data_IF_570093973115
#
_entry.id   IF_570093973115
#
_cell.length_a   1.000
_cell.length_b   1.000
_cell.length_c   1.000
_cell.angle_alpha   90.00
_cell.angle_beta   90.00
_cell.angle_gamma   90.00
#
_symmetry.space_group_name_H-M   'P 1'
#
loop_
_entity.id
_entity.type
_entity.pdbx_description
1 polymer ?
#
# COMPACT_ATOMS: atom_id res chain seq x y z
N UNK A 1 -14.61 16.64 19.32
CA UNK A 1 -15.21 16.42 18.14
C UNK A 1 -14.27 15.95 17.11
N UNK A 2 -13.12 16.79 16.66
CA UNK A 2 -12.92 16.52 15.31
C UNK A 2 -11.67 15.72 15.54
N UNK A 3 -10.88 15.34 16.87
CA UNK A 3 -10.22 13.82 16.61
C UNK A 3 -10.89 12.32 16.65
N UNK A 4 -12.38 12.23 17.03
CA UNK A 4 -13.18 11.52 16.67
C UNK A 4 -13.70 10.84 15.18
N UNK A 5 -13.74 12.13 14.60
CA UNK A 5 -14.38 12.56 13.37
C UNK A 5 -12.92 11.57 12.42
N UNK A 6 -11.72 12.64 12.61
CA UNK A 6 -10.86 11.75 12.12
C UNK A 6 -10.77 10.30 12.35
N UNK A 7 -10.86 9.81 13.61
CA UNK A 7 -10.49 8.40 13.56
C UNK A 7 -11.75 7.67 13.15
N UNK A 8 -12.92 8.01 12.98
CA UNK A 8 -13.62 7.64 11.73
C UNK A 8 -13.46 6.98 10.87
N UNK A 9 -12.90 8.43 9.86
CA UNK A 9 -12.46 8.71 8.53
C UNK A 9 -11.53 8.02 8.20
N UNK A 10 -10.05 7.22 9.29
CA UNK A 10 -9.44 6.62 8.84
C UNK A 10 -10.19 5.32 9.10
N UNK A 11 -10.44 4.75 10.12
CA UNK A 11 -10.85 3.52 10.44
C UNK A 11 -12.32 3.03 9.26
N UNK A 12 -12.87 4.04 8.79
CA UNK A 12 -13.59 3.67 7.41
C UNK A 12 -12.97 4.10 5.89
N UNK A 13 -11.91 4.36 5.88
CA UNK A 13 -11.36 5.67 4.82
C UNK A 13 -11.08 4.20 3.72
N UNK A 14 -11.24 2.90 3.51
CA UNK A 14 -11.20 1.99 2.62
C UNK A 14 -12.35 1.48 2.64
N UNK A 15 -13.71 1.53 3.13
CA UNK A 15 -14.97 1.44 3.01
C UNK A 15 -15.73 2.65 2.09
N UNK A 16 -15.46 3.85 2.63
CA UNK A 16 -15.41 4.82 1.83
C UNK A 16 -14.58 4.95 0.21
N UNK A 17 -13.83 4.61 0.16
CA UNK A 17 -12.61 4.32 -1.17
C UNK A 17 -13.07 3.00 -2.21
N UNK A 18 -13.59 2.20 -1.57
CA UNK A 18 -13.59 0.93 -2.24
C UNK A 18 -14.74 1.14 -3.46
N UNK A 19 -16.28 1.85 -3.18
CA UNK A 19 -17.00 2.23 -4.04
C UNK A 19 -16.34 2.65 -5.45
N UNK A 20 -15.81 3.77 -4.97
CA UNK A 20 -15.53 4.97 -5.98
C UNK A 20 -14.16 3.92 -7.16
N UNK A 21 -13.42 3.30 -6.56
CA UNK A 21 -12.61 2.70 -7.57
C UNK A 21 -12.45 1.40 -7.91
N UNK A 22 -13.88 0.76 -7.09
CA UNK A 22 -13.68 -0.34 -8.22
C UNK A 22 -15.32 0.28 -9.05
N UNK A 23 -15.49 0.96 -9.36
CA UNK A 23 -16.39 1.41 -10.95
C UNK A 23 -15.14 2.11 -12.08
N UNK A 24 -14.12 2.51 -11.72
CA UNK A 24 -13.07 2.79 -12.42
C UNK A 24 -12.55 1.64 -13.59
N UNK A 25 -12.71 1.53 -14.92
CA UNK A 25 -12.46 0.45 -15.56
C UNK A 25 -11.28 0.21 -15.59
N UNK A 26 -10.85 -1.00 -15.81
CA UNK A 26 -9.96 -1.83 -15.42
C UNK A 26 -8.40 -0.77 -16.20
N UNK A 27 -8.85 -0.61 -16.89
CA UNK A 27 -7.63 -0.10 -18.12
C UNK A 27 -6.72 1.01 -17.49
N UNK A 28 -8.30 2.24 -16.57
CA UNK A 28 -7.93 3.41 -15.79
C UNK A 28 -6.88 2.86 -14.71
N UNK A 29 -7.05 1.98 -14.07
CA UNK A 29 -6.28 1.47 -12.89
C UNK A 29 -4.89 1.11 -13.35
N UNK A 30 -4.89 -0.32 -14.52
CA UNK A 30 -3.71 -0.15 -15.10
C UNK A 30 -2.98 0.64 -15.31
N UNK A 31 -3.40 1.41 -15.97
CA UNK A 31 -2.93 3.15 -16.36
C UNK A 31 -2.14 3.86 -15.49
N UNK A 32 -3.35 3.80 -14.48
CA UNK A 32 -2.43 4.79 -13.26
C UNK A 32 -1.78 3.94 -12.36
N UNK A 33 -1.62 2.80 -12.65
CA UNK A 33 -0.63 2.07 -11.57
C UNK A 33 0.59 2.12 -12.09
N UNK A 34 0.83 1.75 -13.58
CA UNK A 34 2.11 1.98 -14.49
C UNK A 34 2.80 3.38 -14.25
N UNK A 35 1.81 4.34 -14.76
CA UNK A 35 2.66 5.35 -14.47
C UNK A 35 2.97 6.02 -13.14
N UNK A 36 2.22 5.67 -12.13
CA UNK A 36 2.80 5.55 -10.74
C UNK A 36 3.85 4.98 -10.56
N UNK A 37 4.16 3.68 -10.86
CA UNK A 37 5.65 2.64 -11.04
C UNK A 37 6.85 3.45 -11.68
N UNK A 38 6.37 3.60 -12.28
CA UNK A 38 7.76 4.38 -13.47
C UNK A 38 7.91 5.84 -13.00
N UNK A 39 7.41 6.36 -12.26
CA UNK A 39 7.67 7.88 -11.46
C UNK A 39 8.24 7.20 -10.20
N UNK A 40 7.76 6.61 -9.50
CA UNK A 40 7.90 6.51 -8.02
C UNK A 40 9.21 5.53 -8.04
N UNK A 41 9.78 4.64 -8.84
CA UNK A 41 10.93 3.57 -9.34
C UNK A 41 11.63 4.08 -10.49
N UNK A 42 11.73 5.01 -11.01
CA UNK A 42 12.25 5.46 -12.01
C UNK A 42 14.02 4.58 -11.76
N UNK A 43 14.51 5.21 -11.07
CA UNK A 43 16.43 4.93 -10.80
C UNK A 43 16.56 3.26 -10.54
N UNK A 44 15.62 3.01 -9.73
CA UNK A 44 15.17 0.92 -9.40
C UNK A 44 15.29 0.13 -11.16
N UNK A 45 14.03 1.30 -11.88
CA UNK A 45 14.06 0.49 -13.10
C UNK A 45 15.02 0.75 -14.20
N UNK A 46 15.69 1.71 -14.11
CA UNK A 46 17.36 2.21 -14.86
C UNK A 46 18.41 1.27 -14.16
N UNK A 47 18.54 0.88 -13.06
CA UNK A 47 19.13 0.07 -12.40
C UNK A 47 18.69 -1.13 -12.84
N UNK A 48 18.01 -1.84 -13.04
CA UNK A 48 17.58 -3.50 -13.67
C UNK A 48 16.84 -4.15 -12.55
N UNK A 49 16.93 -3.02 -11.41
CA UNK A 49 16.08 -3.74 -9.98
C UNK A 49 14.42 -4.57 -10.30
N UNK A 50 14.19 -4.76 -11.70
CA UNK A 50 12.65 -5.08 -11.89
C UNK A 50 12.92 -6.32 -13.05
N UNK A 51 13.74 -6.46 -13.26
CA UNK A 51 14.75 -7.94 -14.04
C UNK A 51 14.26 -9.27 -13.52
N UNK A 52 14.62 -9.55 -11.71
CA UNK A 52 13.96 -10.89 -10.98
C UNK A 52 12.47 -10.76 -11.09
N UNK A 53 11.61 -9.99 -12.28
CA UNK A 53 10.50 -10.32 -12.15
C UNK A 53 9.92 -10.40 -13.92
N UNK A 54 11.04 -11.17 -14.17
CA UNK A 54 10.93 -11.24 -15.62
C UNK A 54 10.60 -12.85 -15.86
N UNK A 55 9.58 -13.67 -16.65
CA UNK A 55 8.85 -14.45 -16.36
C UNK A 55 8.31 -15.17 -15.00
N UNK A 56 7.91 -14.05 -14.19
CA UNK A 56 7.55 -14.34 -12.64
C UNK A 56 6.51 -13.08 -11.99
N UNK A 57 5.53 -13.28 -11.69
CA UNK A 57 4.43 -11.84 -10.82
C UNK A 57 4.12 -12.01 -9.57
N UNK A 58 5.05 -10.46 -9.52
CA UNK A 58 4.27 -10.21 -8.12
C UNK A 58 2.92 -9.97 -8.02
N UNK A 59 2.41 -10.89 -7.26
CA UNK A 59 0.52 -9.59 -6.90
C UNK A 59 1.02 -8.61 -5.46
N UNK A 60 0.42 -7.59 -5.92
CA UNK A 60 0.07 -6.70 -5.16
C UNK A 60 -1.23 -6.42 -4.39
N UNK A 61 -1.46 -6.42 -3.25
CA UNK A 61 -2.83 -6.68 -2.96
C UNK A 61 -3.16 -5.51 -1.54
N UNK A 62 -4.42 -4.83 -2.09
CA UNK A 62 -4.81 -3.77 -0.67
C UNK A 62 -6.38 -4.24 -0.44
N UNK A 63 -6.42 -5.55 1.20
CA UNK A 63 -7.30 -6.09 1.69
C UNK A 63 -8.33 -6.43 1.56
N UNK A 64 -7.87 -4.79 2.80
CA UNK A 64 -9.58 -3.88 2.75
C UNK A 64 -10.59 -3.05 2.11
N UNK A 65 -9.56 -2.74 0.36
CA UNK A 65 -10.33 -2.26 -0.49
C UNK A 65 -10.74 -3.45 -1.65
N UNK A 66 -10.12 -4.89 -1.37
CA UNK A 66 -10.29 -5.84 -2.29
C UNK A 66 -10.05 -5.48 -3.68
N UNK A 67 -8.55 -5.01 -3.60
CA UNK A 67 -7.95 -4.13 -5.08
C UNK A 67 -6.53 -5.38 -4.82
N UNK A 68 -6.52 -6.11 -6.08
CA UNK A 68 -5.24 -6.37 -6.64
C UNK A 68 -4.83 -6.57 -8.12
N UNK A 69 -3.67 -6.29 -8.11
CA UNK A 69 -3.10 -5.89 -9.33
C UNK A 69 -2.16 -7.43 -9.34
N UNK A 70 -1.35 -7.74 -10.68
CA UNK A 70 -0.27 -8.69 -10.95
C UNK A 70 0.39 -7.86 -11.87
N UNK A 71 1.76 -7.93 -11.43
CA UNK A 71 3.07 -7.32 -12.04
C UNK A 71 3.60 -7.78 -12.42
N UNK A 72 4.67 -7.80 -13.57
CA UNK A 72 5.70 -8.33 -13.96
C UNK A 72 6.72 -7.66 -15.18
N UNK A 73 7.70 -8.08 -15.44
CA UNK A 73 8.60 -7.30 -16.05
C UNK A 73 8.99 -8.38 -17.42
N UNK A 74 8.09 -7.63 -18.57
CA UNK A 74 8.55 -7.82 -19.88
C UNK A 74 8.90 -7.41 -20.49
N UNK A 75 10.11 -7.51 -22.15
CA UNK A 75 10.52 -6.49 -23.22
C UNK A 75 11.05 -4.75 -22.36
N UNK A 76 11.46 -5.43 -21.16
CA UNK A 76 12.55 -3.96 -20.65
C UNK A 76 11.51 -3.14 -19.90
N UNK A 77 10.16 -3.75 -19.38
CA UNK A 77 9.11 -3.03 -19.14
C UNK A 77 7.93 -3.25 -17.95
N UNK A 78 7.55 -2.67 -17.30
CA UNK A 78 6.46 -2.88 -16.38
C UNK A 78 5.32 -3.36 -16.96
N UNK A 79 4.54 -4.30 -16.58
CA UNK A 79 3.50 -4.97 -16.97
C UNK A 79 2.92 -5.26 -16.31
N UNK A 80 1.04 -5.17 -16.51
CA UNK A 80 0.25 -5.53 -15.68
C UNK A 80 -0.98 -6.32 -16.27
N UNK A 81 -1.38 -7.29 -15.09
CA UNK A 81 -2.35 -8.42 -16.06
C UNK A 81 -3.58 -8.00 -16.10
N UNK A 82 -3.64 -8.42 -17.28
CA UNK A 82 -5.30 -7.93 -17.40
C UNK A 82 -6.40 -8.29 -16.93
N UNK A 83 -6.12 -9.49 -16.46
CA UNK A 83 -6.60 -10.95 -15.83
C UNK A 83 -6.04 -11.19 -14.40
N UNK A 84 -6.95 -11.62 -13.31
CA UNK A 84 -6.22 -12.89 -12.25
C UNK A 84 -4.97 -13.98 -12.81
N UNK A 85 -3.67 -13.97 -12.66
CA UNK A 85 -2.81 -15.06 -12.83
C UNK A 85 -2.27 -15.47 -11.64
N UNK A 86 -1.86 -16.80 -12.06
CA UNK A 86 -0.65 -17.33 -10.73
C UNK A 86 0.39 -16.31 -10.32
N UNK A 87 0.52 -16.33 -9.17
CA UNK A 87 1.24 -15.37 -8.55
C UNK A 87 2.48 -16.19 -8.30
N UNK A 88 3.95 -15.99 -8.14
CA UNK A 88 5.23 -16.31 -7.44
C UNK A 88 5.34 -15.67 -6.09
N UNK A 89 5.22 -14.65 -5.82
CA UNK A 89 5.23 -13.79 -4.49
C UNK A 89 4.18 -12.70 -4.37
N UNK A 90 3.59 -12.64 -3.44
CA UNK A 90 2.47 -11.60 -2.73
C UNK A 90 2.87 -10.62 -1.77
N UNK A 91 2.61 -9.28 -2.07
CA UNK A 91 2.71 -8.27 -1.22
C UNK A 91 1.59 -7.66 -0.91
N UNK A 92 1.19 -7.75 0.16
CA UNK A 92 -0.49 -7.52 0.79
C UNK A 92 -0.15 -6.54 1.82
N UNK A 93 -1.29 -5.91 2.18
CA UNK A 93 -1.99 -4.90 3.53
C UNK A 93 -2.73 -4.41 3.23
N UNK A 94 -3.39 -3.18 4.29
CA UNK A 94 -3.71 -2.27 4.71
C UNK A 94 -3.91 -0.63 4.05
N UNK A 95 -5.12 -0.49 3.34
CA UNK A 95 -4.78 0.93 2.72
C UNK A 95 -4.14 2.53 3.60
N UNK A 96 -4.95 1.81 4.87
CA UNK A 96 -3.69 3.18 5.66
C UNK A 96 -2.40 2.65 6.55
N UNK A 97 -2.07 1.65 6.14
CA UNK A 97 -0.60 0.63 6.15
C UNK A 97 -0.26 1.09 5.00
N UNK A 98 -0.05 0.81 3.90
CA UNK A 98 0.26 1.49 2.50
C UNK A 98 0.52 2.65 2.61
N UNK A 99 -0.29 3.68 3.40
CA UNK A 99 -0.36 4.88 2.92
C UNK A 99 0.51 5.19 4.00
N UNK A 100 1.10 4.49 5.26
CA UNK A 100 1.98 5.31 6.07
C UNK A 100 3.26 4.54 6.04
N UNK A 101 3.10 3.94 5.25
CA UNK A 101 4.36 2.96 4.30
C UNK A 101 5.30 4.81 3.22
N UNK A 102 4.14 4.72 2.66
CA UNK A 102 4.27 5.79 1.56
C UNK A 102 4.78 7.12 1.88
N UNK A 103 3.90 7.35 3.33
CA UNK A 103 4.07 8.74 3.93
C UNK A 103 5.35 9.32 5.09
N UNK A 104 6.15 7.89 4.76
CA UNK A 104 7.59 7.39 5.59
C UNK A 104 7.12 7.77 6.78
N UNK A 105 6.02 7.38 7.36
CA UNK A 105 5.83 7.54 8.80
C UNK A 105 5.73 6.10 9.69
N UNK A 106 5.87 5.16 8.58
CA UNK A 106 6.08 3.93 9.58
C UNK A 106 7.01 2.84 8.57
N UNK A 107 7.74 2.38 9.02
CA UNK A 107 8.96 1.33 8.35
C UNK A 107 8.33 0.37 8.18
N UNK A 108 8.42 -0.47 6.64
CA UNK A 108 7.41 -1.20 5.90
C UNK A 108 8.09 -2.75 7.15
N UNK A 109 9.40 -2.67 7.60
CA UNK A 109 9.67 -4.06 8.31
C UNK A 109 8.97 -3.81 9.78
N UNK A 110 8.61 -2.99 10.30
CA UNK A 110 8.00 -2.46 11.72
C UNK A 110 6.50 -3.33 11.50
N UNK A 111 6.00 -2.48 9.85
CA UNK A 111 4.40 -3.36 9.68
C UNK A 111 4.45 -5.24 9.57
N UNK A 112 5.52 -5.28 8.82
CA UNK A 112 5.94 -7.07 8.89
C UNK A 112 5.59 -7.40 9.70
N UNK A 113 6.64 -7.14 10.59
CA UNK A 113 6.43 -7.75 12.41
C UNK A 113 5.44 -7.71 13.18
N UNK A 114 4.30 -6.55 12.69
CA UNK A 114 3.27 -6.57 13.13
C UNK A 114 1.84 -7.47 12.60
N UNK A 115 2.67 -8.12 11.58
CA UNK A 115 1.56 -8.60 10.60
C UNK A 115 0.47 -7.75 9.91
N UNK A 116 0.97 -6.56 9.82
CA UNK A 116 0.02 -5.74 8.83
C UNK A 116 0.32 -5.69 8.04
N UNK A 117 1.56 -5.84 7.35
CA UNK A 117 2.45 -6.46 6.01
C UNK A 117 2.42 -7.73 5.77
N UNK A 118 2.15 -8.31 4.89
CA UNK A 118 2.59 -10.03 4.43
C UNK A 118 3.47 -10.18 2.89
N UNK A 119 4.55 -10.51 3.24
CA UNK A 119 5.32 -10.79 1.82
C UNK A 119 5.03 -12.79 1.76
N UNK A 120 4.39 -13.00 0.97
CA UNK A 120 4.38 -14.73 0.97
C UNK A 120 4.96 -15.26 -0.57
N UNK A 121 5.11 -16.30 -0.48
CA UNK A 121 5.60 -17.26 -1.70
C UNK A 121 6.71 -17.53 -1.49
N UNK A 122 7.68 -17.39 -2.83
CA UNK A 122 8.67 -17.39 -3.30
C UNK A 122 9.69 -16.60 -2.78
N UNK A 123 10.77 -17.16 -1.34
CA UNK A 123 11.40 -16.23 -0.71
C UNK A 123 12.57 -15.50 -1.44
N UNK A 124 12.83 -15.77 -2.00
CA UNK A 124 14.19 -14.84 -3.22
C UNK A 124 13.57 -13.77 -3.46
N UNK A 125 12.35 -14.33 -4.06
CA UNK A 125 11.93 -13.15 -4.58
C UNK A 125 10.95 -12.27 -3.42
N UNK A 126 10.58 -12.26 -2.62
CA UNK A 126 10.34 -12.12 -1.36
C UNK A 126 10.97 -10.99 -0.81
N UNK A 127 12.72 -11.45 -1.13
CA UNK A 127 13.58 -10.58 -0.70
C UNK A 127 13.70 -8.90 -1.66
N UNK A 128 13.68 -9.40 -2.84
CA UNK A 128 13.98 -8.54 -4.04
C UNK A 128 12.74 -7.87 -3.74
N UNK A 129 11.83 -7.86 -3.71
CA UNK A 129 10.34 -7.38 -3.20
C UNK A 129 10.64 -6.29 -2.24
N UNK A 130 11.63 -6.52 -1.03
CA UNK A 130 11.31 -5.45 -0.02
C UNK A 130 12.56 -5.02 -0.38
N UNK A 131 13.39 -5.16 -1.34
CA UNK A 131 14.48 -4.00 -1.89
C UNK A 131 13.80 -3.24 -2.83
N UNK A 132 13.34 -3.37 -3.43
CA UNK A 132 12.22 -2.56 -4.25
C UNK A 132 11.59 -1.30 -3.35
N UNK A 133 10.25 -2.18 -2.35
CA UNK A 133 10.07 -0.76 -1.14
C UNK A 133 11.53 -0.16 -0.64
N UNK A 134 12.30 -0.45 -0.27
CA UNK A 134 13.33 0.79 -0.08
C UNK A 134 13.65 1.39 -1.01
N UNK A 135 13.71 1.43 -2.41
CA UNK A 135 14.09 2.42 -3.55
C UNK A 135 12.92 3.27 -3.28
N UNK A 136 11.97 2.77 -3.20
CA UNK A 136 10.87 4.09 -3.55
C UNK A 136 11.21 5.74 -3.52
N UNK A 137 11.12 6.25 -4.31
CA UNK A 137 12.07 7.76 -4.34
C UNK A 137 10.27 8.52 -4.39
N UNK A 138 10.13 9.42 -3.66
CA UNK A 138 9.02 10.14 -3.14
C UNK A 138 9.08 11.34 -3.53
N UNK A 139 10.59 11.71 -3.97
CA UNK A 139 11.11 13.06 -4.42
C UNK A 139 10.71 13.43 -5.93
N UNK A 140 10.07 12.09 -6.52
CA UNK A 140 10.05 12.33 -7.95
C UNK A 140 8.83 12.43 -8.03
N UNK A 141 7.35 12.68 -6.76
CA UNK A 141 6.49 12.32 -7.48
C UNK A 141 6.38 14.43 -7.44
N UNK A 142 5.81 14.77 -8.55
CA UNK A 142 4.83 15.97 -8.86
C UNK A 142 4.66 16.81 -6.87
N UNK A 143 5.11 17.55 -6.52
CA UNK A 143 5.15 18.91 -5.70
C UNK A 143 3.59 18.72 -4.79
N UNK A 144 2.74 18.71 -5.57
CA UNK A 144 1.63 18.84 -5.29
C UNK A 144 0.83 17.48 -4.59
N UNK A 145 1.24 16.07 -5.12
CA UNK A 145 0.99 14.94 -4.93
C UNK A 145 1.73 14.17 -3.56
N UNK A 146 3.20 14.87 -3.40
CA UNK A 146 4.53 14.63 -2.28
C UNK A 146 3.33 15.47 -1.10
N UNK A 147 2.92 16.83 -1.16
CA UNK A 147 2.32 17.50 0.06
C UNK A 147 0.94 16.81 0.41
N UNK A 148 0.26 16.40 -0.41
CA UNK A 148 -1.17 15.62 -0.43
C UNK A 148 -0.95 14.15 0.15
N UNK A 149 0.26 13.58 -0.04
CA UNK A 149 0.50 12.21 0.51
C UNK A 149 1.17 12.02 1.33
N UNK A 150 2.06 13.72 2.33
CA UNK A 150 2.27 13.68 3.53
C UNK A 150 0.93 13.88 4.75
N UNK A 151 0.11 14.79 3.75
CA UNK A 151 -0.46 15.49 4.54
C UNK A 151 -2.10 13.96 4.88
N UNK A 152 -1.98 13.08 3.75
CA UNK A 152 -2.58 12.05 3.66
C UNK A 152 -2.08 11.26 5.14
N UNK A 153 -0.39 11.00 5.00
CA UNK A 153 0.23 10.29 6.24
C UNK A 153 0.02 10.92 7.21
N UNK A 154 0.01 11.90 7.73
CA UNK A 154 -0.37 12.59 8.69
C UNK A 154 -1.77 12.31 9.51
N UNK A 155 -2.69 12.26 8.72
CA UNK A 155 -3.92 12.14 9.18
C UNK A 155 -4.30 10.99 9.50
N UNK A 156 -3.83 9.95 8.51
CA UNK A 156 -4.24 8.68 9.22
C UNK A 156 -3.25 8.03 10.47
N UNK A 157 -2.22 8.42 10.42
CA UNK A 157 -0.95 8.32 11.69
C UNK A 157 -1.63 9.07 13.00
N UNK A 158 -2.41 10.29 12.70
CA UNK A 158 -3.24 10.78 14.18
C UNK A 158 -4.45 9.71 14.14
N UNK A 159 -4.94 9.79 13.46
CA UNK A 159 -6.27 9.02 13.44
C UNK A 159 -6.05 7.33 14.27
N UNK A 160 -5.54 6.72 13.86
CA UNK A 160 -5.02 5.34 14.33
C UNK A 160 -3.81 5.55 15.66
N UNK A 161 -3.57 6.38 16.05
CA UNK A 161 -3.07 6.93 17.81
C UNK A 161 -3.81 7.14 18.69
N UNK A 162 -5.05 7.26 17.93
CA UNK A 162 -6.23 7.64 19.32
C UNK A 162 -6.64 6.52 19.96
N UNK A 163 -6.43 6.20 21.17
CA UNK A 163 -6.86 5.10 22.06
C UNK A 163 -9.05 5.09 21.60
N UNK A 164 -8.92 4.06 21.03
CA UNK A 164 -10.29 3.29 21.25
C UNK A 164 -10.74 3.76 22.61
N UNK A 165 -11.10 4.62 23.16
CA UNK A 165 -11.35 4.63 24.32
C UNK A 165 -12.83 4.34 24.48
N UNK A 166 -13.21 3.19 24.45
CA UNK A 166 -14.29 2.65 24.06
C UNK A 166 -14.34 1.00 24.70
N UNK A 167 -13.61 0.88 26.00
CA UNK A 167 -13.73 -0.01 27.13
C UNK A 167 -13.59 0.63 28.44
N UNK A 168 -14.65 1.82 29.17
CA UNK A 168 -14.86 1.74 30.58
C UNK A 168 -15.45 0.98 30.72
N UNK A 169 -15.16 -0.31 31.23
CA UNK A 169 -15.23 -1.19 31.88
C UNK A 169 -16.25 -0.65 33.48
N UNK A 170 -17.36 -0.07 33.16
CA UNK A 170 -18.28 0.42 34.20
C UNK A 170 -19.14 -0.42 34.59
N UNK A 171 -18.17 -1.60 35.89
CA UNK A 171 -18.77 -2.18 36.54
C UNK A 171 -17.63 -2.68 37.53
N UNK A 172 -18.19 -3.08 39.09
CA UNK A 172 -17.65 -3.44 40.31
C UNK A 172 -16.24 -1.93 40.89
N UNK A 173 -17.14 -1.80 41.75
CA UNK A 173 -17.51 -1.83 42.99
C UNK A 173 -18.54 -0.74 43.35
N UNK A 174 -19.59 -1.07 43.96
CA UNK A 174 -20.60 -1.07 44.80
C UNK A 174 -20.90 -1.85 45.62
N UNK A 175 -20.42 -1.45 47.02
CA UNK A 175 -21.18 -2.02 48.07
C UNK A 175 -19.92 -2.47 49.26
#
# INVERSE_FOLDING_TARGET
MLNKIRTQLVQNAASILRSPIHLLPQNVQKKALLDAMGLVFREALQDGDFEFLEDKWLKVEVKDMELRWFISYQNDKLVVADKPVAEDVSFSGNLNDLVLIAGRKEDPDTLFFQRRLSIEGDTELGLEVKNLMDSVDLQQLPKALQILLHQLADFVHKGMQTPNSSHEVINAYSN
#
